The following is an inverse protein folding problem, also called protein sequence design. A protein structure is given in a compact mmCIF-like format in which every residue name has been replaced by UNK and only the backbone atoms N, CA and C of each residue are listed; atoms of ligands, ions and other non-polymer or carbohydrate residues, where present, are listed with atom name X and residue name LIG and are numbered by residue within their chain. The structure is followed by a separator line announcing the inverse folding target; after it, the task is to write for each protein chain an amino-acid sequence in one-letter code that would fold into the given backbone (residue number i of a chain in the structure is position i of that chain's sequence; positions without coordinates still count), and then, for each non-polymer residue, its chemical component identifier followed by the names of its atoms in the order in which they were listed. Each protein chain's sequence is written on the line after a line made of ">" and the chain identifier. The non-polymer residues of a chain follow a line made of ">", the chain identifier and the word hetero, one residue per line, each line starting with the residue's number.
data_IF_703814206751
#
_entry.id   IF_703814206751
#
_cell.length_a   1.000
_cell.length_b   1.000
_cell.length_c   1.000
_cell.angle_alpha   90.00
_cell.angle_beta   90.00
_cell.angle_gamma   90.00
#
_symmetry.space_group_name_H-M   'P 1'
#
loop_
_entity.id
_entity.type
_entity.pdbx_description
1 polymer ?
#
# COMPACT_ATOMS: atom_id res chain seq x y z
N UNK A 1 1.05 11.80 26.70
CA UNK A 1 1.80 12.62 26.13
C UNK A 1 1.52 12.26 24.36
N UNK A 2 0.22 13.04 23.90
CA UNK A 2 -0.47 12.57 22.27
C UNK A 2 0.51 13.12 21.32
N UNK A 3 1.50 12.39 20.94
CA UNK A 3 2.46 13.04 20.13
C UNK A 3 1.98 12.85 18.76
N UNK A 4 1.18 13.80 18.32
CA UNK A 4 0.42 13.90 17.00
C UNK A 4 1.55 13.95 15.81
N UNK A 5 1.11 12.97 14.73
CA UNK A 5 2.57 12.60 14.26
C UNK A 5 2.43 13.72 12.64
N UNK A 6 3.43 14.20 12.19
CA UNK A 6 3.21 15.39 11.35
C UNK A 6 2.07 14.59 10.18
N UNK A 7 1.34 15.14 9.78
CA UNK A 7 0.80 14.71 8.74
C UNK A 7 -0.36 14.36 9.08
N UNK A 8 -0.73 14.15 10.29
CA UNK A 8 -2.00 13.44 10.84
C UNK A 8 -3.11 14.24 10.83
N UNK A 9 -4.15 13.46 10.38
CA UNK A 9 -5.68 14.07 9.51
C UNK A 9 -6.77 13.42 10.06
N UNK A 10 -7.74 13.91 11.02
CA UNK A 10 -8.61 12.97 12.06
C UNK A 10 -9.63 12.09 10.55
N UNK A 11 -9.63 10.97 10.80
CA UNK A 11 -10.79 10.20 9.95
C UNK A 11 -11.72 10.74 9.72
N UNK A 12 -12.30 11.47 10.85
CA UNK A 12 -13.67 12.04 10.82
C UNK A 12 -13.59 13.30 9.61
N UNK A 13 -12.64 13.95 8.98
CA UNK A 13 -12.24 14.74 8.29
C UNK A 13 -12.41 14.21 6.67
N UNK A 14 -12.32 12.74 6.94
CA UNK A 14 -12.20 11.83 5.13
C UNK A 14 -13.57 11.53 4.19
N UNK A 15 -13.44 11.88 3.42
CA UNK A 15 -14.56 12.41 2.53
C UNK A 15 -14.57 11.33 1.68
N UNK A 16 -15.86 10.52 1.30
CA UNK A 16 -16.10 8.93 0.50
C UNK A 16 -16.13 9.23 -0.77
N UNK A 17 -16.58 10.78 -1.14
CA UNK A 17 -16.52 11.33 -2.49
C UNK A 17 -17.92 11.37 -2.75
N UNK A 18 -18.12 11.35 -4.09
CA UNK A 18 -18.96 12.13 -4.57
C UNK A 18 -20.17 10.70 -5.07
N UNK A 19 -21.16 9.97 -5.29
CA UNK A 19 -21.97 9.42 -6.05
C UNK A 19 -20.93 9.63 -7.41
N UNK A 20 -20.54 8.43 -7.85
CA UNK A 20 -20.14 8.29 -9.65
C UNK A 20 -20.13 7.10 -10.40
N UNK A 21 -20.23 7.54 -11.36
CA UNK A 21 -20.49 6.17 -12.93
C UNK A 21 -19.16 6.39 -13.43
N UNK A 22 -18.36 5.48 -13.93
CA UNK A 22 -17.09 5.67 -15.29
C UNK A 22 -16.98 4.65 -15.43
N UNK A 23 -16.66 4.68 -17.13
CA UNK A 23 -15.72 4.25 -17.82
C UNK A 23 -14.52 4.01 -17.89
N UNK A 24 -13.47 3.47 -18.44
CA UNK A 24 -11.89 3.92 -18.78
C UNK A 24 -12.28 3.04 -19.92
N UNK A 25 -11.72 3.33 -21.47
CA UNK A 25 -11.66 2.48 -22.10
C UNK A 25 -10.63 2.18 -22.62
N UNK A 26 -9.51 1.53 -23.18
CA UNK A 26 -8.28 1.65 -24.04
C UNK A 26 -8.31 0.05 -25.21
N UNK A 27 -8.60 0.70 -26.22
CA UNK A 27 -8.62 -0.06 -27.62
C UNK A 27 -6.95 0.27 -28.41
N UNK A 28 -6.32 -1.56 -28.89
CA UNK A 28 -5.68 -1.19 -29.74
C UNK A 28 -6.13 -2.04 -31.04
N UNK A 29 -5.60 -2.09 -31.78
CA UNK A 29 -5.32 -2.86 -33.29
C UNK A 29 -4.73 -2.94 -33.89
N UNK A 30 -4.34 -3.75 -34.60
CA UNK A 30 -3.02 -4.52 -35.59
C UNK A 30 -3.54 -4.80 -36.71
N UNK A 31 -3.18 -4.48 -38.16
CA UNK A 31 -3.56 -5.31 -39.53
C UNK A 31 -2.22 -5.86 -40.01
N UNK A 32 -1.93 -6.84 -39.86
CA UNK A 32 -0.51 -7.59 -40.86
C UNK A 32 -0.80 -8.03 -41.91
N UNK A 33 -0.85 -7.72 -42.79
CA UNK A 33 -0.58 -8.30 -44.41
C UNK A 33 0.80 -9.12 -45.04
N UNK A 34 1.03 -10.47 -45.06
CA UNK A 34 1.69 -11.05 -45.78
C UNK A 34 1.90 -10.85 -47.07
N UNK A 35 2.96 -10.16 -47.31
CA UNK A 35 3.21 -10.37 -48.81
C UNK A 35 3.18 -11.38 -49.96
N UNK A 36 3.36 -12.88 -49.04
CA UNK A 36 3.44 -14.22 -50.22
C UNK A 36 2.04 -14.89 -50.07
N UNK A 37 1.27 -15.03 -49.20
CA UNK A 37 -0.26 -15.78 -49.20
C UNK A 37 -1.22 -14.88 -49.57
N UNK A 38 -1.44 -13.93 -49.44
CA UNK A 38 -2.35 -12.58 -49.47
C UNK A 38 -3.74 -12.99 -48.67
N UNK A 39 -2.96 -13.66 -47.26
CA UNK A 39 -3.75 -13.68 -45.72
C UNK A 39 -3.35 -12.42 -44.83
N UNK A 40 -4.57 -11.16 -44.62
CA UNK A 40 -4.41 -10.09 -43.95
C UNK A 40 -4.51 -10.86 -42.52
N UNK A 41 -4.36 -11.02 -41.63
CA UNK A 41 -4.59 -10.97 -40.34
C UNK A 41 -4.85 -9.75 -39.31
N UNK A 42 -5.72 -9.83 -38.49
CA UNK A 42 -6.62 -8.40 -38.00
C UNK A 42 -7.05 -9.27 -36.46
N UNK A 43 -5.98 -8.26 -35.51
CA UNK A 43 -6.13 -8.14 -34.31
C UNK A 43 -7.20 -7.33 -33.64
N UNK A 44 -7.56 -6.91 -32.47
CA UNK A 44 -8.20 -5.87 -31.84
C UNK A 44 -8.18 -6.41 -30.82
N UNK A 45 -7.96 -5.32 -29.60
CA UNK A 45 -8.08 -5.71 -28.00
C UNK A 45 -8.38 -4.77 -27.46
N UNK A 46 -9.85 -4.88 -27.17
CA UNK A 46 -10.43 -4.01 -25.72
C UNK A 46 -10.64 -4.00 -24.71
N UNK A 47 -9.91 -3.28 -23.79
CA UNK A 47 -9.74 -3.15 -22.49
C UNK A 47 -10.95 -2.08 -22.12
N UNK A 48 -11.97 -2.75 -21.28
CA UNK A 48 -12.78 -1.78 -20.22
C UNK A 48 -12.77 -2.09 -18.86
N UNK A 49 -12.85 -0.73 -17.85
CA UNK A 49 -12.70 -0.48 -16.64
C UNK A 49 -13.56 0.31 -16.55
N UNK A 50 -14.73 -0.22 -15.94
CA UNK A 50 -16.04 0.50 -15.13
C UNK A 50 -15.44 0.62 -13.79
N UNK A 51 -16.58 1.64 -13.19
CA UNK A 51 -16.32 2.33 -11.40
C UNK A 51 -17.58 2.53 -11.51
N UNK A 52 -18.04 2.20 -10.29
CA UNK A 52 -19.06 2.68 -9.90
C UNK A 52 -19.08 3.14 -8.05
N UNK A 53 -18.73 4.45 -7.60
CA UNK A 53 -18.35 5.02 -6.31
C UNK A 53 -20.16 5.22 -5.95
N UNK A 54 -20.22 4.73 -4.98
CA UNK A 54 -21.56 4.95 -3.97
C UNK A 54 -21.37 5.22 -2.30
N UNK A 55 -21.08 6.67 -1.60
CA UNK A 55 -20.79 6.46 -0.53
C UNK A 55 -19.11 5.72 -0.20
N UNK A 56 -19.15 5.67 0.58
CA UNK A 56 -18.01 4.64 0.75
C UNK A 56 -17.50 3.58 0.27
N UNK A 57 -18.84 3.10 -0.58
CA UNK A 57 -18.39 1.79 -1.28
C UNK A 57 -18.36 2.01 -2.60
N UNK A 58 -17.08 1.19 -3.20
CA UNK A 58 -16.36 1.27 -4.73
C UNK A 58 -16.61 -0.15 -5.44
N UNK A 59 -17.08 -0.28 -6.66
CA UNK A 59 -17.52 -0.85 -7.18
C UNK A 59 -16.38 -1.06 -8.65
N UNK A 60 -15.75 -2.05 -8.61
CA UNK A 60 -14.71 -2.36 -9.97
C UNK A 60 -14.96 -3.11 -11.08
N UNK A 61 -14.93 -3.55 -11.91
CA UNK A 61 -15.11 -4.17 -12.47
C UNK A 61 -13.99 -4.32 -14.25
N UNK A 62 -13.33 -5.23 -14.66
CA UNK A 62 -12.47 -4.95 -15.54
C UNK A 62 -12.84 -6.27 -16.62
N UNK A 63 -12.87 -5.66 -17.35
CA UNK A 63 -13.28 -6.86 -18.83
C UNK A 63 -12.41 -6.54 -19.94
N UNK A 64 -11.93 -7.36 -20.88
CA UNK A 64 -11.30 -7.70 -21.70
C UNK A 64 -11.89 -8.21 -22.81
N UNK A 65 -11.96 -7.59 -24.61
CA UNK A 65 -12.04 -8.27 -25.03
C UNK A 65 -11.32 -8.54 -26.73
N UNK A 66 -11.41 -10.23 -26.76
CA UNK A 66 -10.52 -9.83 -27.80
C UNK A 66 -11.05 -9.98 -29.41
N UNK A 67 -10.89 -9.52 -30.47
CA UNK A 67 -11.26 -9.64 -31.75
C UNK A 67 -10.46 -10.35 -32.46
N UNK A 68 -9.94 -11.45 -32.93
CA UNK A 68 -9.40 -11.95 -34.40
C UNK A 68 -10.16 -11.76 -35.36
N UNK A 69 -9.92 -12.27 -36.44
CA UNK A 69 -10.64 -12.49 -37.75
C UNK A 69 -12.19 -13.74 -37.71
N UNK A 70 -11.31 -14.89 -36.42
CA UNK A 70 -12.39 -15.61 -36.97
C UNK A 70 -13.02 -15.98 -35.14
N UNK A 71 -12.73 -15.22 -34.37
CA UNK A 71 -13.22 -15.22 -33.02
C UNK A 71 -13.05 -13.78 -31.96
N UNK A 72 -14.18 -13.94 -31.69
CA UNK A 72 -14.63 -12.80 -30.68
C UNK A 72 -14.79 -13.19 -29.18
N UNK A 73 -13.88 -13.35 -28.18
CA UNK A 73 -13.87 -13.39 -27.63
C UNK A 73 -13.95 -11.85 -26.19
N UNK A 74 -15.24 -12.64 -25.07
CA UNK A 74 -15.11 -11.24 -24.17
C UNK A 74 -15.02 -12.01 -22.91
N UNK A 75 -14.09 -11.35 -21.71
CA UNK A 75 -13.68 -12.46 -21.03
C UNK A 75 -14.03 -11.08 -19.62
N UNK A 76 -14.47 -11.76 -18.89
CA UNK A 76 -14.04 -10.81 -17.41
C UNK A 76 -13.20 -11.01 -16.77
N UNK A 77 -12.40 -10.06 -16.57
CA UNK A 77 -10.77 -10.61 -15.43
C UNK A 77 -11.22 -10.45 -14.29
N UNK A 78 -12.04 -9.58 -13.67
CA UNK A 78 -11.97 -9.36 -11.87
C UNK A 78 -12.89 -8.15 -11.84
N UNK A 79 -14.35 -8.95 -10.77
CA UNK A 79 -15.19 -7.82 -10.32
C UNK A 79 -15.32 -8.09 -9.18
N UNK A 80 -15.18 -6.58 -7.87
CA UNK A 80 -14.85 -6.46 -6.90
C UNK A 80 -15.37 -5.40 -6.12
N UNK A 81 -15.99 -5.15 -5.24
CA UNK A 81 -16.57 -4.07 -4.04
C UNK A 81 -15.86 -3.89 -3.24
N UNK A 82 -15.32 -2.71 -2.65
CA UNK A 82 -14.45 -2.70 -1.64
C UNK A 82 -15.10 -1.45 -0.92
N UNK A 83 -14.81 -1.39 0.19
CA UNK A 83 -14.75 -0.16 0.79
C UNK A 83 -13.75 0.07 1.93
N UNK A 84 -13.66 1.62 2.41
CA UNK A 84 -12.88 1.92 3.62
C UNK A 84 -13.01 1.33 4.66
N UNK A 85 -13.20 0.85 5.92
CA UNK A 85 -13.53 0.29 7.51
C UNK A 85 -12.46 1.07 8.23
N UNK A 86 -12.32 2.35 8.50
CA UNK A 86 -11.88 3.61 8.90
C UNK A 86 -11.53 3.44 10.48
N UNK A 87 -12.39 2.16 11.26
CA UNK A 87 -12.04 2.36 12.93
C UNK A 87 -10.90 1.09 12.84
N UNK A 88 -10.99 0.06 11.55
CA UNK A 88 -9.91 -0.57 12.19
C UNK A 88 -8.63 -0.28 11.03
N UNK A 89 -8.27 0.96 10.17
CA UNK A 89 -7.86 1.33 9.20
C UNK A 89 -7.46 0.32 8.28
N UNK A 90 -8.23 -0.32 8.07
CA UNK A 90 -8.47 -1.51 7.19
C UNK A 90 -9.51 -1.24 6.11
N UNK A 91 -8.59 -2.32 4.82
CA UNK A 91 -9.83 -2.47 3.22
C UNK A 91 -11.02 -3.45 3.47
N UNK A 92 -11.73 -3.79 3.37
CA UNK A 92 -12.25 -4.77 3.16
C UNK A 92 -13.04 -4.59 1.40
N UNK A 93 -12.46 -6.09 0.51
CA UNK A 93 -12.84 -6.00 -0.48
C UNK A 93 -13.14 -7.48 -0.76
N UNK A 94 -14.41 -7.83 -1.47
CA UNK A 94 -15.57 -8.51 -1.85
C UNK A 94 -15.52 -8.74 -3.11
N UNK A 95 -15.47 -10.10 -3.57
CA UNK A 95 -15.33 -10.56 -5.30
C UNK A 95 -13.82 -10.90 -5.68
N UNK A 96 -13.42 -11.10 -6.74
CA UNK A 96 -12.34 -11.54 -7.51
C UNK A 96 -11.06 -10.41 -7.17
N UNK A 97 -9.99 -10.96 -6.20
CA UNK A 97 -9.14 -10.17 -5.46
C UNK A 97 -7.91 -11.22 -5.21
N UNK A 98 -7.16 -10.39 -4.96
CA UNK A 98 -5.51 -11.50 -4.33
C UNK A 98 -5.13 -11.08 -3.25
N UNK A 99 -4.46 -12.07 -2.66
CA UNK A 99 -4.20 -12.44 -0.74
C UNK A 99 -2.52 -11.39 -0.88
N UNK A 100 -2.50 -10.64 0.10
CA UNK A 100 -1.40 -10.12 0.33
C UNK A 100 0.43 -10.61 0.16
N UNK A 101 1.08 -10.48 -0.89
CA UNK A 101 2.68 -11.53 -1.28
C UNK A 101 3.29 -11.46 0.24
N UNK A 102 3.25 -10.36 1.15
CA UNK A 102 3.88 -9.98 1.96
C UNK A 102 4.79 -11.30 2.76
N UNK A 103 4.56 -12.30 2.62
CA UNK A 103 4.81 -13.74 3.35
C UNK A 103 4.79 -15.04 2.82
N UNK A 104 3.64 -15.22 1.78
CA UNK A 104 3.51 -16.34 1.08
C UNK A 104 3.17 -15.59 -0.05
N UNK A 105 3.09 -16.38 -1.38
CA UNK A 105 2.86 -16.38 -2.78
C UNK A 105 1.49 -15.74 -2.46
N UNK A 106 1.55 -14.84 -3.41
CA UNK A 106 -0.24 -13.70 -3.96
C UNK A 106 -0.75 -14.81 -4.64
N UNK A 107 -2.02 -15.36 -4.27
CA UNK A 107 -2.88 -16.21 -4.95
C UNK A 107 -4.20 -15.32 -5.18
N UNK A 108 -4.69 -15.57 -6.16
CA UNK A 108 -5.72 -15.10 -6.76
C UNK A 108 -7.01 -16.11 -6.44
N UNK A 109 -8.35 -15.50 -5.50
CA UNK A 109 -9.98 -15.91 -5.04
C UNK A 109 -11.01 -15.44 -5.24
N UNK A 110 -11.77 -15.60 -5.42
CA UNK A 110 -13.36 -15.24 -5.38
C UNK A 110 -13.45 -14.86 -3.53
N UNK A 111 -13.95 -14.00 -3.11
CA UNK A 111 -14.04 -14.15 -2.17
C UNK A 111 -14.48 -12.98 -0.86
N UNK A 112 -13.99 -12.80 0.33
CA UNK A 112 -13.77 -11.67 1.10
C UNK A 112 -12.40 -11.60 1.72
N UNK A 113 -11.94 -10.35 1.58
CA UNK A 113 -10.89 -9.88 2.55
C UNK A 113 -10.82 -9.27 3.38
N UNK A 114 -10.78 -8.74 4.40
CA UNK A 114 -10.31 -7.75 5.25
C UNK A 114 -8.93 -7.46 5.34
N UNK A 115 -7.82 -6.66 4.99
CA UNK A 115 -6.65 -6.16 5.36
C UNK A 115 -6.11 -4.92 6.01
N UNK A 116 -5.33 -4.65 6.46
CA UNK A 116 -4.70 -3.41 7.57
C UNK A 116 -4.49 -2.66 6.04
N UNK A 117 -4.44 -1.51 5.88
CA UNK A 117 -3.94 -0.43 4.90
C UNK A 117 -3.21 0.57 4.91
N UNK A 118 -1.78 0.70 4.89
CA UNK A 118 -0.66 1.77 5.03
C UNK A 118 -1.24 3.00 4.66
N UNK A 119 -2.05 3.00 3.45
CA UNK A 119 -2.44 4.44 3.00
C UNK A 119 -2.78 5.56 3.61
N UNK A 120 -3.64 4.53 4.66
CA UNK A 120 -4.92 4.79 5.95
C UNK A 120 -4.15 5.84 7.17
N UNK A 121 -2.66 5.71 6.68
CA UNK A 121 -1.60 6.22 7.93
C UNK A 121 -1.05 7.28 7.49
N UNK A 122 -0.26 8.31 8.29
CA UNK A 122 -0.04 9.34 7.85
C UNK A 122 0.97 9.11 7.32
N UNK A 123 1.77 10.21 6.20
CA UNK A 123 3.01 9.87 5.46
C UNK A 123 4.02 9.76 6.42
N UNK A 124 4.36 10.01 7.59
CA UNK A 124 5.45 10.09 8.30
C UNK A 124 5.29 9.01 9.45
N UNK A 125 4.38 7.95 9.00
CA UNK A 125 4.05 6.58 9.55
C UNK A 125 4.63 5.40 8.87
N UNK A 126 4.39 5.56 7.35
CA UNK A 126 4.13 5.13 6.31
C UNK A 126 6.31 4.02 6.42
N UNK A 127 5.78 2.99 6.09
CA UNK A 127 6.97 2.33 6.03
C UNK A 127 7.78 2.35 7.02
N UNK A 128 8.57 1.63 7.14
CA UNK A 128 9.73 1.33 8.26
C UNK A 128 10.87 2.56 8.49
N UNK A 129 10.53 3.09 9.73
CA UNK A 129 11.48 3.83 9.83
C UNK A 129 12.38 3.77 11.65
N UNK A 130 13.12 3.90 11.96
CA UNK A 130 13.60 3.27 13.80
C UNK A 130 12.86 4.40 14.52
N UNK A 131 12.58 4.28 15.84
CA UNK A 131 12.14 5.11 16.65
C UNK A 131 13.54 5.26 17.68
N UNK A 132 13.94 6.37 17.59
CA UNK A 132 14.92 6.89 17.89
C UNK A 132 14.30 7.71 19.03
N UNK A 133 15.29 7.14 20.69
CA UNK A 133 15.07 7.42 21.63
C UNK A 133 16.45 8.12 22.50
N UNK A 134 16.29 8.82 23.17
CA UNK A 134 17.02 9.83 23.91
C UNK A 134 16.78 10.12 25.02
N UNK A 135 18.04 10.82 25.81
CA UNK A 135 17.33 11.86 26.91
C UNK A 135 18.21 12.81 26.66
N UNK A 136 17.20 14.05 26.88
CA UNK A 136 18.16 15.73 27.31
C UNK A 136 17.88 16.23 28.49
N UNK A 137 18.77 16.57 28.59
CA UNK A 137 19.29 17.40 30.30
C UNK A 137 17.99 18.57 30.16
N UNK A 138 17.97 18.91 29.09
CA UNK A 138 17.51 20.87 29.25
C UNK A 138 16.54 20.84 28.03
N UNK A 139 15.83 22.23 27.37
CA UNK A 139 15.12 21.89 26.53
C UNK A 139 16.25 21.93 25.18
N UNK A 140 16.28 21.16 24.41
CA UNK A 140 17.53 20.18 23.29
C UNK A 140 16.77 20.24 21.79
N UNK A 141 17.88 21.19 20.87
CA UNK A 141 17.54 20.66 19.66
C UNK A 141 18.03 19.37 18.98
N UNK A 142 17.09 18.45 18.76
CA UNK A 142 16.99 17.40 17.97
C UNK A 142 17.42 17.07 16.37
N UNK A 143 18.70 17.05 16.07
CA UNK A 143 19.16 17.41 14.42
C UNK A 143 19.20 15.62 14.08
N UNK A 144 18.37 15.01 13.86
CA UNK A 144 18.73 13.78 13.18
C UNK A 144 19.33 14.05 11.00
N UNK A 145 20.34 13.10 10.91
CA UNK A 145 21.17 13.00 9.93
C UNK A 145 21.62 12.05 9.02
N UNK A 146 21.52 11.70 8.06
CA UNK A 146 22.13 10.94 7.23
C UNK A 146 22.78 11.04 5.79
N UNK A 147 23.76 10.63 5.96
CA UNK A 147 24.87 10.69 4.97
C UNK A 147 25.11 12.18 4.91
N UNK A 148 24.97 12.92 5.91
CA UNK A 148 25.52 14.57 6.55
C UNK A 148 24.47 15.00 6.14
N UNK A 149 23.24 14.23 5.46
CA UNK A 149 22.20 15.50 5.19
C UNK A 149 21.44 15.44 6.41
N UNK A 150 21.00 16.95 6.82
CA UNK A 150 19.99 16.66 7.97
C UNK A 150 18.56 16.28 7.02
N UNK A 151 17.87 15.30 7.69
CA UNK A 151 16.64 14.74 7.36
C UNK A 151 15.62 15.29 8.48
N UNK A 152 15.58 15.51 9.85
CA UNK A 152 14.98 15.94 10.54
C UNK A 152 15.39 16.78 11.74
N UNK A 153 14.53 17.71 12.26
CA UNK A 153 15.08 18.68 13.12
C UNK A 153 14.03 19.10 14.13
N UNK A 154 13.76 19.31 15.15
CA UNK A 154 12.68 19.16 16.10
C UNK A 154 13.36 19.83 17.56
N UNK A 155 12.45 20.48 18.93
CA UNK A 155 13.14 20.77 19.65
C UNK A 155 12.22 19.59 20.91
N UNK A 156 13.00 19.18 21.94
CA UNK A 156 12.08 18.50 22.78
C UNK A 156 12.45 19.26 24.23
N UNK A 157 11.82 19.19 24.95
CA UNK A 157 11.75 18.80 26.15
C UNK A 157 12.39 18.62 26.98
N UNK A 158 12.89 18.73 28.38
CA UNK A 158 14.44 18.21 29.12
C UNK A 158 13.41 16.89 29.48
N UNK A 159 14.21 15.66 29.45
CA UNK A 159 13.59 14.57 29.87
C UNK A 159 14.11 13.79 28.64
N UNK A 160 13.21 12.31 28.81
CA UNK A 160 13.45 11.51 28.06
C UNK A 160 12.36 11.41 26.31
N UNK A 161 12.88 11.47 25.46
CA UNK A 161 12.04 11.66 23.93
C UNK A 161 12.29 10.60 23.32
N UNK A 162 11.21 10.36 22.55
CA UNK A 162 11.42 9.12 21.47
C UNK A 162 10.85 10.11 20.19
N UNK A 163 11.30 9.94 19.33
CA UNK A 163 11.03 10.26 17.87
C UNK A 163 10.33 9.63 17.03
N UNK A 164 9.32 9.19 16.75
CA UNK A 164 8.43 8.07 15.80
C UNK A 164 7.87 8.94 14.57
N UNK A 165 8.23 9.60 14.39
CA UNK A 165 7.31 10.38 12.98
C UNK A 165 8.81 10.60 12.00
N UNK A 166 9.59 10.07 12.02
CA UNK A 166 10.73 10.16 10.82
C UNK A 166 10.44 9.73 9.47
N UNK A 167 10.34 10.57 8.30
CA UNK A 167 10.18 10.19 7.43
C UNK A 167 11.15 8.77 6.75
N UNK A 168 10.15 7.57 6.05
CA UNK A 168 10.78 6.29 5.80
C UNK A 168 12.24 7.12 4.58
N UNK A 169 13.10 6.93 4.92
CA UNK A 169 14.16 6.77 3.71
C UNK A 169 15.04 5.29 2.78
N UNK A 170 14.38 5.46 1.56
CA UNK A 170 14.61 4.23 0.61
C UNK A 170 15.89 3.35 0.73
N UNK A 171 16.83 4.61 1.17
CA UNK A 171 18.27 4.34 1.39
C UNK A 171 18.62 3.44 3.01
N UNK A 172 19.10 2.39 2.91
CA UNK A 172 19.57 1.98 4.12
C UNK A 172 20.89 2.84 4.23
N UNK A 173 21.20 2.98 5.64
CA UNK A 173 22.35 3.72 6.24
C UNK A 173 22.00 4.47 7.63
N UNK A 174 23.06 4.51 8.35
CA UNK A 174 23.18 5.23 9.72
C UNK A 174 22.53 6.30 10.07
N UNK A 175 21.83 6.77 10.76
CA UNK A 175 21.26 7.81 11.41
C UNK A 175 22.18 8.20 12.43
N UNK A 176 22.74 9.66 11.58
CA UNK A 176 23.39 10.73 12.84
C UNK A 176 22.57 11.52 13.65
N UNK A 177 22.35 11.42 15.01
CA UNK A 177 21.80 12.17 15.71
C UNK A 177 22.82 12.84 16.72
N UNK A 178 22.05 14.35 16.53
CA UNK A 178 23.20 15.35 17.52
C UNK A 178 21.80 16.15 18.13
N UNK A 179 22.03 15.95 20.06
CA UNK A 179 21.52 16.63 20.77
C UNK A 179 22.05 17.78 20.84
N UNK A 180 21.17 18.72 20.55
CA UNK A 180 21.97 19.86 20.85
C UNK A 180 21.90 20.76 22.41
N UNK A 181 21.82 20.85 23.36
CA UNK A 181 21.30 21.27 24.57
C UNK A 181 21.29 23.35 24.93
N UNK A 182 20.71 23.41 25.82
CA UNK A 182 20.37 24.72 25.77
C UNK A 182 21.66 25.52 26.52
N UNK A 183 22.82 24.67 26.79
CA UNK A 183 24.04 25.22 27.55
C UNK A 183 24.80 25.18 26.33
N UNK A 184 24.60 25.03 25.13
CA UNK A 184 25.52 25.07 23.93
C UNK A 184 25.87 22.96 23.87
N UNK A 185 26.12 22.39 24.86
CA UNK A 185 26.34 20.97 24.78
C UNK A 185 26.10 20.41 23.82
N UNK A 186 26.97 19.78 23.05
CA UNK A 186 26.78 18.67 21.90
C UNK A 186 26.94 17.24 22.18
N UNK A 187 25.37 16.48 22.19
CA UNK A 187 25.74 14.59 22.07
C UNK A 187 25.41 14.26 20.82
N UNK A 188 26.29 13.38 20.47
CA UNK A 188 26.17 12.75 19.07
C UNK A 188 25.96 11.59 19.18
N UNK A 189 24.93 10.58 18.71
CA UNK A 189 25.26 9.12 18.64
C UNK A 189 24.62 8.62 17.34
N UNK A 190 25.12 7.08 17.13
CA UNK A 190 24.46 7.21 16.00
C UNK A 190 23.70 5.58 16.15
N UNK A 191 22.27 5.86 15.89
CA UNK A 191 20.87 4.92 15.36
C UNK A 191 21.43 4.09 13.71
N UNK A 192 21.95 2.87 14.20
CA UNK A 192 22.49 1.90 12.72
C UNK A 192 20.40 1.86 12.60
N UNK A 193 20.24 1.90 11.21
CA UNK A 193 19.55 1.56 10.42
C UNK A 193 19.47 0.86 9.11
N UNK A 194 19.09 -0.53 9.04
CA UNK A 194 18.91 -1.40 8.26
C UNK A 194 17.02 -1.15 7.88
N UNK A 195 16.85 -1.25 7.06
CA UNK A 195 15.40 -1.42 6.67
C UNK A 195 15.13 -3.05 5.46
N UNK A 196 14.63 -3.92 5.97
CA UNK A 196 14.23 -4.73 5.23
C UNK A 196 12.56 -4.72 4.72
N UNK A 197 12.06 -4.81 3.92
CA UNK A 197 10.91 -4.98 2.70
C UNK A 197 9.42 -5.18 3.70
N UNK A 198 10.27 -5.76 4.88
CA UNK A 198 9.03 -6.62 5.54
C UNK A 198 8.72 -6.23 7.10
N UNK A 199 10.11 -5.19 7.47
CA UNK A 199 9.80 -4.75 8.97
C UNK A 199 8.64 -3.83 9.18
N UNK A 200 7.92 -3.63 9.93
CA UNK A 200 7.31 -2.84 11.00
C UNK A 200 7.28 -2.23 11.82
N UNK A 201 6.89 -0.78 11.48
CA UNK A 201 7.67 0.08 13.20
C UNK A 201 7.11 -0.55 14.51
N UNK A 202 8.20 -0.17 15.07
CA UNK A 202 7.69 -1.05 16.70
C UNK A 202 6.48 -0.47 17.32
N UNK A 203 5.44 -1.42 17.83
CA UNK A 203 4.52 -1.28 17.74
C UNK A 203 2.90 -1.14 17.23
N UNK A 204 3.06 -1.76 16.15
CA UNK A 204 2.63 -1.81 14.60
C UNK A 204 2.18 -3.27 14.07
N UNK A 205 1.13 -3.78 14.20
CA UNK A 205 0.63 -4.67 13.70
C UNK A 205 -0.37 -4.61 12.07
N UNK A 206 0.22 -5.69 11.57
CA UNK A 206 -0.07 -5.61 9.51
C UNK A 206 -1.21 -6.88 10.16
N UNK A 207 -2.24 -7.08 9.45
CA UNK A 207 -2.62 -8.29 9.29
C UNK A 207 -4.18 -8.44 7.95
N UNK A 208 -3.99 -9.62 7.52
CA UNK A 208 -4.85 -9.69 6.13
C UNK A 208 -5.78 -10.91 6.58
N UNK A 209 -6.90 -10.91 6.83
CA UNK A 209 -8.05 -11.87 6.87
C UNK A 209 -8.60 -12.00 5.29
N UNK A 210 -8.05 -12.85 4.40
CA UNK A 210 -8.64 -13.71 3.56
C UNK A 210 -9.51 -14.88 3.63
N UNK A 211 -10.93 -14.83 2.99
CA UNK A 211 -11.50 -16.54 2.71
C UNK A 211 -12.24 -16.25 1.71
N UNK A 212 -12.19 -17.82 0.79
CA UNK A 212 -12.89 -17.71 -0.39
C UNK A 212 -12.48 -18.64 -1.03
N UNK A 213 -12.77 -19.18 -2.41
CA UNK A 213 -12.49 -20.01 -3.72
C UNK A 213 -11.21 -19.52 -4.53
N UNK A 214 -10.12 -20.53 -4.47
CA UNK A 214 -9.34 -20.17 -5.34
C UNK A 214 -9.48 -20.12 -6.53
N UNK A 215 -9.44 -19.02 -7.44
CA UNK A 215 -9.37 -18.65 -8.71
C UNK A 215 -8.33 -18.72 -9.77
N UNK A 216 -7.64 -19.68 -10.46
CA UNK A 216 -7.12 -19.26 -11.44
C UNK A 216 -8.19 -19.79 -12.83
N UNK A 217 -7.23 -18.60 -13.54
CA UNK A 217 -7.83 -19.09 -14.75
C UNK A 217 -7.34 -19.94 -15.97
N UNK A 218 -6.91 -20.99 -15.25
CA UNK A 218 -6.82 -22.56 -15.96
C UNK A 218 -7.75 -23.45 -15.68
N UNK A 219 -8.50 -23.86 -16.60
CA UNK A 219 -9.65 -25.21 -16.34
C UNK A 219 -9.67 -25.73 -15.86
N UNK A 220 -8.09 -26.70 -15.35
CA UNK A 220 -8.00 -27.75 -14.39
C UNK A 220 -7.29 -27.47 -12.83
N UNK A 221 -7.63 -26.26 -12.52
CA UNK A 221 -7.07 -26.41 -10.62
C UNK A 221 -8.94 -26.81 -9.99
N UNK A 222 -8.93 -27.73 -9.05
CA UNK A 222 -9.12 -28.12 -8.64
C UNK A 222 -10.35 -26.41 -7.47
N UNK A 223 -11.60 -26.55 -7.56
CA UNK A 223 -12.47 -24.82 -6.94
C UNK A 223 -11.96 -25.79 -5.40
N UNK A 224 -11.32 -24.99 -4.65
CA UNK A 224 -11.08 -25.22 -3.01
C UNK A 224 -11.06 -24.18 -2.62
N UNK A 225 -11.90 -24.58 -1.30
CA UNK A 225 -12.49 -23.15 -0.23
C UNK A 225 -10.62 -23.17 0.36
N UNK A 226 -10.76 -22.11 0.98
CA UNK A 226 -9.54 -21.71 1.60
C UNK A 226 -9.99 -20.33 2.63
N UNK A 227 -9.38 -20.77 3.65
CA UNK A 227 -9.30 -19.44 4.88
C UNK A 227 -7.37 -19.23 5.17
N UNK A 228 -7.16 -17.61 5.07
CA UNK A 228 -6.07 -17.58 5.29
C UNK A 228 -6.27 -16.49 6.17
N UNK A 229 -5.09 -15.88 7.42
CA UNK A 229 -4.79 -15.48 8.46
C UNK A 229 -3.64 -15.25 8.37
N UNK A 230 -3.42 -13.52 8.36
CA UNK A 230 -1.82 -13.54 8.15
C UNK A 230 -1.89 -12.19 9.75
N UNK A 231 -1.38 -12.41 10.77
CA UNK A 231 -0.54 -11.34 11.37
C UNK A 231 0.88 -11.11 11.55
N UNK A 232 1.50 -10.09 11.22
CA UNK A 232 2.45 -9.42 11.50
C UNK A 232 2.81 -8.39 12.72
N UNK A 233 3.34 -8.43 13.34
CA UNK A 233 3.40 -7.29 14.52
C UNK A 233 5.19 -7.18 14.84
N UNK A 234 5.23 -6.13 15.19
CA UNK A 234 7.00 -5.48 15.84
C UNK A 234 6.35 -5.04 16.68
#
# INVERSE_FOLDING_TARGET
>A
MNVQSRGYVDPSRWDDGVPAAFVDYYFSGAQIKNADEGESSRSNYLNLRSGLNLGAWRLRNISSMQYDQQRRHWDTQSTWLQRDVRSLKSLLRIGDTYTTGDVFDSIQFRGVQLMSDDEMLPDSQRGFAPTIRGVAHSNAKVTVSQHGYVIYETFVSPGAFAISDLYPTSQSGDLEVKVTESNGAVRTFTQPYSAVPYMLREGRGKFSLSAGRYHSGGSRCARRNFCRALCSTV
#
